data_IF_388143416034
#
_entry.id   IF_388143416034
#
_cell.length_a   1.000
_cell.length_b   1.000
_cell.length_c   1.000
_cell.angle_alpha   90.00
_cell.angle_beta   90.00
_cell.angle_gamma   90.00
#
_symmetry.space_group_name_H-M   'P 1'
#
loop_
_entity.id
_entity.type
_entity.pdbx_description
1 polymer ?
#
# COMPACT_ATOMS: atom_id res chain seq x y z
N UNK A 1 -49.94 -20.04 -15.57
CA UNK A 1 -49.17 -19.42 -14.41
C UNK A 1 -47.68 -19.83 -13.41
N UNK A 2 -48.08 -21.26 -13.61
CA UNK A 2 -46.59 -22.01 -13.36
C UNK A 2 -45.34 -21.34 -14.24
N UNK A 3 -45.28 -21.08 -15.40
CA UNK A 3 -44.11 -20.49 -16.48
C UNK A 3 -44.19 -18.68 -15.79
N UNK A 4 -44.67 -18.27 -15.13
CA UNK A 4 -44.30 -16.99 -14.82
C UNK A 4 -43.62 -17.34 -13.28
N UNK A 5 -44.59 -18.08 -12.90
CA UNK A 5 -44.09 -18.24 -11.39
C UNK A 5 -42.34 -18.36 -11.31
N UNK A 6 -41.61 -19.78 -12.42
CA UNK A 6 -40.71 -20.17 -12.69
C UNK A 6 -39.74 -19.12 -12.89
N UNK A 7 -40.00 -18.15 -13.89
CA UNK A 7 -38.88 -17.23 -14.44
C UNK A 7 -38.93 -16.03 -13.47
N UNK A 8 -39.79 -15.70 -12.37
CA UNK A 8 -40.06 -15.37 -11.40
C UNK A 8 -39.13 -15.37 -10.40
N UNK A 9 -38.97 -16.83 -9.82
CA UNK A 9 -37.94 -17.26 -8.79
C UNK A 9 -36.47 -17.35 -9.65
N UNK A 10 -36.28 -17.55 -10.89
CA UNK A 10 -35.03 -17.82 -10.97
C UNK A 10 -34.18 -16.29 -11.33
N UNK A 11 -35.38 -15.44 -11.77
CA UNK A 11 -34.59 -13.76 -11.69
C UNK A 11 -34.28 -13.85 -10.15
N UNK A 12 -35.33 -13.75 -8.94
CA UNK A 12 -35.07 -13.72 -7.69
C UNK A 12 -33.87 -14.15 -7.00
N UNK A 13 -33.46 -15.41 -7.36
CA UNK A 13 -32.22 -16.51 -7.42
C UNK A 13 -30.80 -15.29 -7.90
N UNK A 14 -31.19 -14.97 -8.70
CA UNK A 14 -30.52 -14.69 -9.63
C UNK A 14 -29.65 -12.97 -8.96
N UNK A 15 -30.73 -12.29 -8.77
CA UNK A 15 -30.64 -11.08 -7.73
C UNK A 15 -30.06 -11.33 -6.67
N UNK A 16 -29.69 -12.98 -5.99
CA UNK A 16 -29.10 -12.97 -4.58
C UNK A 16 -27.56 -13.35 -4.83
N UNK A 17 -27.16 -14.15 -5.72
CA UNK A 17 -25.86 -14.02 -6.25
C UNK A 17 -25.35 -12.78 -6.28
N UNK A 18 -25.65 -12.30 -6.88
CA UNK A 18 -25.12 -10.70 -7.26
C UNK A 18 -25.00 -9.99 -5.77
N UNK A 19 -25.58 -10.38 -4.69
CA UNK A 19 -25.03 -9.47 -3.27
C UNK A 19 -23.75 -9.57 -2.51
N UNK A 20 -23.18 -10.83 -2.61
CA UNK A 20 -21.69 -11.24 -2.42
C UNK A 20 -20.79 -10.63 -2.52
N UNK A 21 -20.54 -10.41 -1.16
CA UNK A 21 -19.34 -9.48 -0.87
C UNK A 21 -17.87 -9.95 -1.45
N UNK A 22 -16.73 -9.51 -2.75
CA UNK A 22 -15.76 -10.01 -2.96
C UNK A 22 -14.61 -9.17 -2.14
N UNK A 23 -13.29 -10.22 -2.33
CA UNK A 23 -12.10 -9.34 -1.13
C UNK A 23 -11.45 -8.23 -2.10
N UNK A 24 -11.08 -7.45 -1.32
CA UNK A 24 -10.51 -6.11 -2.23
C UNK A 24 -9.25 -6.90 -3.00
N UNK A 25 -9.43 -6.54 -4.62
CA UNK A 25 -8.50 -6.36 -5.48
C UNK A 25 -6.94 -6.48 -5.42
N UNK A 26 -5.76 -7.34 -5.63
CA UNK A 26 -4.53 -6.43 -5.43
C UNK A 26 -4.32 -5.19 -6.47
N UNK A 27 -4.60 -5.67 -8.42
CA UNK A 27 -4.80 -4.33 -8.66
C UNK A 27 -5.04 -3.29 -8.81
N UNK A 28 -6.12 -3.26 -7.83
CA UNK A 28 -7.10 -2.42 -7.34
C UNK A 28 -6.24 -1.04 -6.02
N UNK A 29 -5.06 -1.50 -5.58
CA UNK A 29 -4.47 -1.41 -4.29
C UNK A 29 -3.15 -0.72 -4.87
N UNK A 30 -2.87 -1.13 -6.33
CA UNK A 30 -1.34 -0.37 -6.42
C UNK A 30 -1.58 0.67 -6.94
N UNK A 31 -0.65 1.55 -6.40
CA UNK A 31 -0.36 3.32 -6.90
C UNK A 31 -0.01 3.48 -7.96
N UNK A 32 -0.31 4.38 -8.80
CA UNK A 32 -0.06 5.16 -10.12
C UNK A 32 1.71 5.28 -9.90
N UNK A 33 2.36 5.83 -10.85
CA UNK A 33 3.98 6.45 -10.72
C UNK A 33 3.62 8.08 -10.64
N UNK A 34 4.72 8.54 -9.47
CA UNK A 34 4.39 9.87 -9.24
C UNK A 34 5.88 10.30 -9.67
N UNK A 35 6.41 11.78 -9.86
CA UNK A 35 7.48 12.60 -10.10
C UNK A 35 8.16 12.66 -8.59
N UNK A 36 7.52 12.64 -7.29
CA UNK A 36 7.77 12.30 -5.83
C UNK A 36 8.20 10.97 -5.41
N UNK A 37 7.77 10.14 -5.80
CA UNK A 37 8.23 8.55 -6.19
C UNK A 37 9.29 7.70 -6.91
N UNK A 38 9.94 8.70 -7.28
CA UNK A 38 10.70 7.89 -8.36
C UNK A 38 12.05 7.69 -8.00
N UNK A 39 12.56 7.08 -8.08
CA UNK A 39 14.40 7.09 -7.77
C UNK A 39 15.00 7.00 -8.79
N UNK A 40 16.77 7.38 -8.55
CA UNK A 40 17.82 7.14 -9.09
C UNK A 40 17.81 5.94 -9.56
N UNK A 41 19.12 5.40 -10.71
CA UNK A 41 19.67 3.96 -10.73
C UNK A 41 20.56 3.75 -9.39
N UNK A 42 20.92 4.90 -8.78
CA UNK A 42 22.23 4.91 -8.35
C UNK A 42 21.69 5.21 -6.73
N UNK A 43 20.24 4.87 -6.55
CA UNK A 43 19.63 4.96 -5.15
C UNK A 43 19.94 3.70 -3.96
N UNK A 44 20.35 3.96 -2.89
CA UNK A 44 20.03 3.15 -2.04
C UNK A 44 19.46 1.89 -1.84
N UNK A 45 17.90 2.25 -2.15
CA UNK A 45 16.73 1.83 -2.86
C UNK A 45 16.31 1.03 -3.93
N UNK A 46 17.00 1.05 -4.84
CA UNK A 46 16.98 0.85 -5.82
C UNK A 46 17.31 -0.87 -5.91
N UNK A 47 15.96 -1.53 -6.79
CA UNK A 47 16.18 -3.26 -6.09
C UNK A 47 16.59 -3.56 -5.09
N UNK A 48 16.65 -3.26 -3.66
CA UNK A 48 17.20 -3.19 -2.23
C UNK A 48 15.95 -4.06 -1.77
N UNK A 49 14.77 -3.62 -1.94
CA UNK A 49 13.52 -3.71 -0.72
C UNK A 49 12.92 -5.42 -0.79
N UNK A 50 12.93 -6.15 0.37
CA UNK A 50 12.49 -7.88 0.16
C UNK A 50 11.11 -7.77 1.03
N UNK A 51 10.48 -7.66 0.92
CA UNK A 51 8.99 -8.26 2.29
C UNK A 51 9.28 -9.47 2.42
N UNK A 52 9.36 -9.28 3.66
CA UNK A 52 9.33 -10.27 5.07
C UNK A 52 8.12 -10.81 5.48
N UNK A 53 7.34 -9.77 5.42
CA UNK A 53 5.74 -10.38 6.50
C UNK A 53 4.82 -9.12 6.22
N UNK A 54 3.35 -9.78 5.62
CA UNK A 54 2.47 -8.94 5.86
C UNK A 54 1.90 -9.44 6.45
N UNK A 55 0.89 -8.90 7.07
CA UNK A 55 -0.20 -9.42 8.23
C UNK A 55 -1.30 -8.17 8.92
N UNK A 56 -2.30 -8.32 9.86
CA UNK A 56 -3.19 -8.06 10.23
C UNK A 56 -4.61 -7.63 8.83
N UNK A 57 -4.13 -8.44 7.74
CA UNK A 57 -5.39 -8.59 7.04
C UNK A 57 -6.40 -9.89 7.33
N UNK A 58 -7.62 -9.56 7.20
CA UNK A 58 -8.70 -10.70 7.33
C UNK A 58 -9.04 -10.90 5.87
N UNK A 59 -9.76 -11.99 6.26
CA UNK A 59 -10.79 -12.95 5.17
C UNK A 59 -12.05 -12.20 5.27
N UNK A 60 -12.20 -12.16 3.54
CA UNK A 60 -13.37 -11.59 3.28
C UNK A 60 -14.14 -12.64 3.50
N UNK A 61 -16.00 -11.81 4.46
CA UNK A 61 -16.84 -12.28 4.47
C UNK A 61 -18.07 -11.69 3.52
N UNK A 62 -18.19 -13.64 2.55
CA UNK A 62 -19.09 -13.11 1.55
C UNK A 62 -20.54 -12.70 1.48
N UNK A 63 -20.65 -12.94 2.92
CA UNK A 63 -22.28 -12.67 2.81
C UNK A 63 -22.32 -11.01 3.49
N UNK A 64 -21.57 -10.52 4.37
CA UNK A 64 -21.28 -9.15 4.69
C UNK A 64 -20.39 -8.05 4.54
N UNK A 65 -18.85 -8.68 4.66
CA UNK A 65 -17.94 -7.22 4.48
C UNK A 65 -16.71 -7.64 3.57
N UNK A 66 -16.59 -6.90 2.66
CA UNK A 66 -15.39 -7.23 1.99
C UNK A 66 -14.10 -6.10 2.62
N UNK A 67 -13.05 -7.29 2.54
CA UNK A 67 -11.97 -7.25 3.57
C UNK A 67 -10.73 -7.22 2.87
N UNK A 68 -9.90 -6.88 3.30
CA UNK A 68 -8.29 -7.08 2.78
C UNK A 68 -7.63 -8.15 3.33
N UNK A 69 -6.99 -9.15 2.32
CA UNK A 69 -6.35 -10.05 2.61
C UNK A 69 -4.44 -10.15 2.81
N UNK A 70 -4.37 -10.88 3.77
CA UNK A 70 -2.65 -10.70 3.56
C UNK A 70 -1.74 -11.12 2.26
N UNK A 71 -2.53 -12.33 1.59
CA UNK A 71 -1.72 -12.57 -0.10
C UNK A 71 -2.18 -11.35 -1.14
N UNK A 72 -3.59 -10.58 -0.71
CA UNK A 72 -3.57 -9.74 -2.03
C UNK A 72 -3.00 -8.38 -1.56
N UNK A 73 -2.92 -8.34 0.00
CA UNK A 73 -2.01 -6.91 0.05
C UNK A 73 -0.63 -7.26 0.20
N UNK A 74 -0.11 -8.19 0.05
CA UNK A 74 1.83 -8.23 -0.21
C UNK A 74 1.53 -8.55 -1.39
N UNK A 75 0.87 -8.67 -2.46
CA UNK A 75 0.95 -8.83 -3.87
C UNK A 75 1.13 -7.05 -4.69
N UNK A 76 -0.05 -6.60 -3.56
CA UNK A 76 -0.05 -5.07 -4.29
C UNK A 76 1.23 -4.42 -3.94
N UNK A 77 1.85 -4.77 -2.87
CA UNK A 77 2.97 -4.48 -2.34
C UNK A 77 4.21 -4.51 -3.05
N UNK A 78 4.48 -5.53 -3.30
CA UNK A 78 5.39 -6.57 -4.25
C UNK A 78 5.64 -5.45 -5.62
N UNK A 79 4.31 -5.82 -6.15
CA UNK A 79 3.50 -4.68 -7.73
C UNK A 79 3.86 -3.38 -7.61
N UNK A 80 4.10 -2.69 -6.38
CA UNK A 80 4.42 -1.45 -5.88
C UNK A 80 5.93 -1.05 -6.07
N UNK A 81 6.17 -2.13 -5.29
CA UNK A 81 8.13 -1.63 -5.27
C UNK A 81 8.48 -1.72 -6.16
N UNK A 82 7.95 -3.60 -7.36
CA UNK A 82 8.49 -3.68 -8.45
C UNK A 82 8.29 -2.66 -9.89
N UNK A 83 7.17 -1.76 -9.71
CA UNK A 83 6.89 -0.10 -10.33
C UNK A 83 7.79 0.81 -10.53
N UNK A 84 8.27 0.81 -9.29
CA UNK A 84 9.42 1.70 -8.86
C UNK A 84 10.80 1.68 -8.51
N UNK A 85 11.16 0.17 -9.10
CA UNK A 85 12.36 -0.34 -8.94
C UNK A 85 12.90 -0.21 -7.76
N UNK A 86 12.13 -0.68 -6.63
CA UNK A 86 12.47 -0.86 -5.42
C UNK A 86 12.89 -2.28 -5.03
N UNK A 87 11.80 -3.18 -5.77
CA UNK A 87 11.47 -4.65 -5.12
C UNK A 87 12.67 -5.72 -5.69
N UNK A 88 13.76 -5.98 -4.76
CA UNK A 88 14.89 -6.95 -5.24
C UNK A 88 14.56 -8.46 -5.71
N UNK A 89 15.19 -8.42 -6.76
CA UNK A 89 15.31 -9.97 -7.70
C UNK A 89 15.61 -10.80 -6.35
N UNK A 90 16.42 -10.64 -5.71
CA UNK A 90 16.96 -11.37 -4.77
C UNK A 90 16.95 -11.44 -3.03
N UNK A 91 18.37 -11.65 -2.30
CA UNK A 91 18.05 -10.93 -0.94
C UNK A 91 17.96 -9.39 -1.04
N UNK A 92 17.41 -8.75 -0.85
CA UNK A 92 17.87 -7.11 -0.92
C UNK A 92 18.35 -7.10 0.23
N UNK A 93 18.68 -5.54 0.28
CA UNK A 93 19.74 -4.83 1.36
C UNK A 93 18.47 -4.69 2.79
N UNK A 94 17.22 -4.47 2.46
CA UNK A 94 16.50 -4.28 3.68
C UNK A 94 15.45 -5.26 3.30
N UNK A 95 14.93 -5.44 4.47
CA UNK A 95 13.70 -5.99 4.66
C UNK A 95 12.28 -5.42 5.02
N UNK A 96 11.69 -5.35 4.66
CA UNK A 96 10.19 -4.66 4.91
C UNK A 96 9.08 -6.15 5.42
N UNK A 97 8.66 -5.49 6.43
CA UNK A 97 7.67 -6.04 7.88
C UNK A 97 6.70 -5.06 7.57
N UNK A 98 5.12 -5.60 7.56
CA UNK A 98 3.88 -4.73 7.04
C UNK A 98 3.13 -4.93 7.87
N UNK A 99 2.21 -4.84 8.51
CA UNK A 99 1.17 -4.85 9.13
C UNK A 99 0.09 -3.78 9.19
N UNK A 100 -1.22 -4.48 8.65
CA UNK A 100 -2.17 -3.75 8.62
C UNK A 100 -2.83 -3.50 9.99
N UNK A 101 -2.86 -2.53 10.44
CA UNK A 101 -2.90 -2.30 12.07
C UNK A 101 -4.93 -2.40 12.10
N UNK A 102 -5.34 -1.52 11.11
CA UNK A 102 -6.71 -1.28 11.32
C UNK A 102 -7.32 -1.31 10.37
N UNK A 103 -8.07 -1.48 9.74
CA UNK A 103 -9.20 -1.17 8.64
C UNK A 103 -10.50 -0.63 9.20
N UNK A 104 -10.64 0.79 9.06
CA UNK A 104 -11.83 1.44 9.81
C UNK A 104 -13.00 1.81 9.00
N UNK A 105 -14.01 0.49 8.40
CA UNK A 105 -15.11 0.63 7.55
C UNK A 105 -16.24 0.76 8.24
N UNK A 106 -17.10 1.61 7.72
CA UNK A 106 -18.70 2.19 8.15
C UNK A 106 -19.70 0.76 7.35
N UNK A 107 -20.16 0.95 8.75
CA UNK A 107 -21.28 0.39 8.94
C UNK A 107 -22.20 -0.11 7.83
N UNK A 108 -22.56 1.65 7.49
CA UNK A 108 -24.03 1.94 6.66
C UNK A 108 -23.21 3.26 6.36
N UNK A 109 -23.33 3.91 4.68
CA UNK A 109 -23.31 4.71 4.07
C UNK A 109 -23.90 4.63 2.62
N UNK A 110 -24.33 6.12 2.50
CA UNK A 110 -24.28 6.57 1.10
C UNK A 110 -22.77 6.29 0.33
N UNK A 111 -21.90 7.38 0.80
CA UNK A 111 -20.85 6.87 0.55
C UNK A 111 -20.03 6.03 1.18
N UNK A 112 -19.03 5.38 1.07
CA UNK A 112 -18.41 4.70 1.94
C UNK A 112 -16.62 4.86 2.39
N UNK A 113 -16.54 5.59 3.25
CA UNK A 113 -15.29 6.50 3.89
C UNK A 113 -14.68 4.70 4.82
N UNK A 114 -13.34 4.46 3.98
CA UNK A 114 -12.58 3.74 5.24
C UNK A 114 -11.32 4.13 5.25
N UNK A 115 -10.87 4.02 6.29
CA UNK A 115 -9.32 4.54 6.55
C UNK A 115 -8.80 3.40 7.28
N UNK A 116 -7.64 3.19 6.08
CA UNK A 116 -6.48 2.51 6.47
C UNK A 116 -5.06 2.96 7.44
N UNK A 117 -5.23 2.02 8.37
CA UNK A 117 -3.98 2.32 9.51
C UNK A 117 -2.75 1.23 9.36
N UNK A 118 -1.52 1.18 8.73
CA UNK A 118 -0.27 0.49 8.23
C UNK A 118 0.62 0.83 8.56
N UNK A 119 1.30 -0.01 9.74
CA UNK A 119 2.62 0.17 10.31
C UNK A 119 3.61 -0.39 9.27
N UNK A 120 4.67 0.38 8.45
CA UNK A 120 5.87 -0.47 7.95
C UNK A 120 6.67 0.25 8.60
N UNK A 121 7.85 -1.30 8.59
CA UNK A 121 9.01 -1.40 9.14
C UNK A 121 9.95 -1.70 8.32
N UNK A 122 10.99 -1.01 7.96
CA UNK A 122 12.35 -1.17 6.93
C UNK A 122 13.34 -1.40 7.58
N UNK A 123 14.08 -2.43 7.78
CA UNK A 123 15.36 -2.79 8.30
C UNK A 123 16.53 -3.05 7.35
N UNK A 124 17.47 -2.60 8.00
CA UNK A 124 18.85 -3.29 7.47
C UNK A 124 19.09 -4.47 8.07
N UNK A 125 19.02 -5.09 6.92
CA UNK A 125 19.67 -6.67 6.94
C UNK A 125 20.94 -7.02 7.41
N UNK A 126 22.05 -6.51 7.40
CA UNK A 126 22.93 -6.59 7.74
C UNK A 126 23.38 -6.38 9.22
N UNK A 127 22.74 -5.04 9.78
CA UNK A 127 22.45 -4.49 11.25
C UNK A 127 21.34 -4.74 11.73
N UNK A 128 20.56 -5.27 11.26
CA UNK A 128 18.91 -5.16 11.93
C UNK A 128 18.40 -4.09 12.69
N UNK A 129 19.19 -2.63 11.83
CA UNK A 129 18.90 -1.37 12.30
C UNK A 129 17.24 -0.72 12.09
N UNK A 130 16.67 -0.51 12.12
CA UNK A 130 15.40 0.20 11.90
C UNK A 130 15.78 1.64 10.62
N UNK A 131 15.84 1.21 9.17
CA UNK A 131 15.91 2.29 8.25
C UNK A 131 14.25 3.43 8.12
N UNK A 132 14.03 2.49 8.64
CA UNK A 132 12.59 3.41 8.38
C UNK A 132 11.17 2.77 9.19
N UNK A 133 10.25 3.77 10.31
CA UNK A 133 9.13 2.68 10.98
C UNK A 133 8.25 3.63 11.11
N UNK A 134 7.03 3.60 10.65
CA UNK A 134 6.27 5.02 10.78
C UNK A 134 4.81 3.87 10.81
N UNK A 135 3.68 4.47 11.34
CA UNK A 135 2.39 4.27 11.27
C UNK A 135 1.84 5.18 10.37
N UNK A 136 1.32 4.81 8.88
CA UNK A 136 0.49 5.32 7.94
C UNK A 136 -0.87 5.45 8.54
N UNK A 137 -1.93 6.35 8.19
CA UNK A 137 -2.97 5.97 8.20
C UNK A 137 -3.78 7.07 7.36
N UNK A 138 -4.76 6.34 6.24
CA UNK A 138 -5.04 7.27 5.04
C UNK A 138 -6.64 6.86 4.95
N UNK A 139 -7.58 7.85 4.69
CA UNK A 139 -8.81 7.63 4.83
C UNK A 139 -8.83 7.50 3.16
N UNK A 140 -10.03 6.68 2.49
CA UNK A 140 -10.29 7.51 1.37
C UNK A 140 -12.17 6.64 1.17
N UNK A 141 -12.59 7.22 0.43
CA UNK A 141 -14.09 7.30 0.11
C UNK A 141 -14.73 6.86 -1.57
N UNK A 142 -15.33 5.84 -1.02
CA UNK A 142 -15.85 5.31 -2.56
C UNK A 142 -17.31 6.33 -2.76
N UNK A 143 -17.49 6.67 -3.63
CA UNK A 143 -18.88 7.81 -3.76
C UNK A 143 -20.30 6.87 -4.30
N UNK A 144 -21.16 7.52 -4.05
CA UNK A 144 -21.93 6.18 -4.57
C UNK A 144 -22.41 6.44 -5.93
N UNK A 145 -21.40 7.19 -6.80
CA UNK A 145 -21.45 7.33 -8.38
C UNK A 145 -20.48 5.73 -8.66
N UNK A 146 -19.85 5.47 -8.08
CA UNK A 146 -18.36 4.63 -7.82
C UNK A 146 -18.75 3.70 -8.22
N UNK A 147 -20.16 2.94 -7.24
CA UNK A 147 -20.97 1.63 -7.61
C UNK A 147 -22.30 1.61 -6.92
N UNK A 148 -23.11 1.41 -7.53
CA UNK A 148 -24.48 1.17 -6.60
C UNK A 148 -24.91 0.15 -5.46
N UNK A 149 -24.22 -0.63 -5.38
CA UNK A 149 -24.53 -1.64 -4.85
C UNK A 149 -23.50 -0.90 -3.31
N UNK A 150 -24.07 -1.42 -2.03
CA UNK A 150 -22.90 -0.92 -1.02
C UNK A 150 -21.71 -1.59 -0.56
N UNK A 151 -22.30 -3.60 -0.95
CA UNK A 151 -21.10 -3.78 -0.86
C UNK A 151 -19.57 -3.98 -1.45
N UNK A 152 -19.93 -3.25 -3.21
CA UNK A 152 -18.99 -2.99 -4.04
C UNK A 152 -18.44 -1.44 -3.92
N UNK A 153 -19.26 -0.75 -3.10
CA UNK A 153 -18.47 0.57 -2.31
C UNK A 153 -17.45 0.65 -1.54
N UNK A 154 -17.91 -0.38 -0.55
CA UNK A 154 -17.10 -0.66 0.62
C UNK A 154 -15.79 -1.68 -0.33
N UNK A 155 -15.55 -2.50 -1.12
CA UNK A 155 -14.64 -3.04 -1.79
C UNK A 155 -14.02 -1.91 -2.36
N UNK A 156 -14.11 -0.89 -2.82
CA UNK A 156 -13.54 -0.06 -3.58
C UNK A 156 -12.77 0.79 -2.85
N UNK A 157 -13.86 1.22 -1.51
CA UNK A 157 -12.91 1.87 -0.17
C UNK A 157 -11.91 1.51 0.34
N UNK A 158 -11.65 0.21 0.21
CA UNK A 158 -11.09 -0.98 1.04
C UNK A 158 -9.58 -0.45 0.32
N UNK A 159 -9.85 -1.26 -1.53
CA UNK A 159 -8.72 -0.87 -2.36
C UNK A 159 -8.24 0.24 -2.48
N UNK A 160 -8.65 1.76 -2.23
CA UNK A 160 -8.78 2.78 -2.33
C UNK A 160 -7.79 2.87 -1.40
N UNK A 161 -7.90 3.14 0.11
CA UNK A 161 -7.20 3.57 1.49
C UNK A 161 -6.13 2.34 1.15
N UNK A 162 -5.89 1.01 1.03
CA UNK A 162 -4.89 0.28 0.53
C UNK A 162 -3.79 1.71 -0.49
N UNK A 163 -4.24 1.63 -1.49
CA UNK A 163 -3.74 2.29 -2.26
C UNK A 163 -3.03 3.87 -2.25
N UNK A 164 -3.77 4.53 -1.74
CA UNK A 164 -3.32 5.80 -1.12
C UNK A 164 -2.08 5.93 0.23
N UNK A 165 -2.83 4.45 0.69
CA UNK A 165 -1.46 4.37 1.96
C UNK A 165 0.19 4.14 1.59
N UNK A 166 0.13 2.97 0.28
CA UNK A 166 1.41 3.06 -0.11
C UNK A 166 1.40 3.72 -0.81
N UNK A 167 1.31 4.55 -1.37
CA UNK A 167 1.52 5.97 -2.28
C UNK A 167 1.83 6.83 -1.22
N UNK A 168 1.75 7.00 -0.28
CA UNK A 168 2.55 7.60 1.20
C UNK A 168 3.30 7.10 1.89
N UNK A 169 3.59 6.21 1.73
CA UNK A 169 4.52 5.13 1.91
C UNK A 169 5.57 5.21 1.39
N UNK A 170 5.61 5.18 -0.15
CA UNK A 170 6.66 5.29 -1.52
C UNK A 170 7.20 6.53 -1.21
N UNK A 171 6.46 7.74 -1.23
CA UNK A 171 6.66 8.93 -1.01
C UNK A 171 7.46 9.49 0.26
N UNK A 172 7.04 9.26 1.16
CA UNK A 172 8.04 9.28 2.45
C UNK A 172 9.32 8.44 2.26
N UNK A 173 9.22 7.36 2.56
CA UNK A 173 10.64 6.90 2.00
C UNK A 173 11.42 7.09 0.99
N UNK A 174 11.01 7.66 0.16
CA UNK A 174 11.89 8.78 -0.91
C UNK A 174 12.78 9.87 -0.20
N UNK A 175 11.83 10.58 0.37
CA UNK A 175 11.96 11.35 0.54
C UNK A 175 12.52 11.47 2.00
N UNK A 176 12.54 10.93 2.70
CA UNK A 176 13.92 10.02 3.75
C UNK A 176 14.93 10.69 3.09
N UNK A 177 15.12 9.28 1.99
CA UNK A 177 16.10 9.18 1.53
C UNK A 177 17.27 10.22 0.72
N UNK A 178 16.00 11.17 0.47
CA UNK A 178 16.63 12.07 -0.50
C UNK A 178 17.25 13.45 0.47
N UNK A 179 16.82 13.67 1.72
CA UNK A 179 17.07 14.42 2.97
C UNK A 179 18.65 13.53 3.47
N UNK A 180 18.79 12.12 3.33
CA UNK A 180 19.78 11.82 3.75
C UNK A 180 21.19 11.65 3.31
N UNK A 181 20.88 11.60 2.13
CA UNK A 181 21.56 11.86 1.02
C UNK A 181 22.25 13.36 1.00
N UNK A 182 21.50 14.01 1.24
CA UNK A 182 21.75 15.74 1.29
C UNK A 182 22.93 15.96 2.36
N UNK A 183 22.28 15.56 3.60
CA UNK A 183 23.33 15.34 4.66
C UNK A 183 24.69 15.16 4.70
N UNK A 184 24.53 13.76 3.61
CA UNK A 184 26.33 13.21 3.55
C UNK A 184 26.90 13.73 2.67
N UNK A 185 26.45 14.75 1.30
CA UNK A 185 26.96 15.40 0.79
C UNK A 185 27.50 16.81 0.79
N UNK A 186 26.83 17.51 2.56
CA UNK A 186 26.89 18.65 2.76
C UNK A 186 28.12 18.42 3.62
N UNK A 187 27.66 17.07 4.45
CA UNK A 187 29.00 16.72 5.30
C UNK A 187 30.72 16.67 4.31
N UNK A 188 30.60 16.16 3.65
CA UNK A 188 31.26 15.66 2.79
C UNK A 188 32.33 17.12 1.90
N UNK A 189 31.42 18.28 1.60
CA UNK A 189 31.93 19.13 1.44
C UNK A 189 32.86 20.00 2.24
N UNK A 190 32.24 20.04 3.31
CA UNK A 190 32.61 20.47 4.24
C UNK A 190 33.73 20.07 4.62
N UNK A 191 33.68 18.73 4.85
CA UNK A 191 35.41 18.28 5.30
C UNK A 191 36.48 18.17 4.32
N UNK A 192 36.16 18.40 3.21
CA UNK A 192 36.70 18.39 1.58
C UNK A 192 37.56 19.95 1.69
N UNK A 193 36.30 20.93 2.39
CA UNK A 193 37.12 22.61 2.58
C UNK A 193 38.37 23.01 3.57
N UNK A 194 37.66 21.78 4.88
CA UNK A 194 38.64 21.95 6.08
C UNK A 194 40.19 21.03 5.56
N UNK A 195 39.79 20.01 4.61
CA UNK A 195 41.23 19.67 4.25
C UNK A 195 42.25 20.87 3.10
N UNK A 196 41.75 21.74 2.31
CA UNK A 196 42.38 22.32 1.67
C UNK A 196 43.24 23.53 2.43
N UNK A 197 41.84 24.26 3.62
CA UNK A 197 42.63 25.08 4.04
C UNK A 197 44.14 24.50 5.08
N UNK A 198 43.74 23.24 6.09
CA UNK A 198 44.96 22.75 6.32
C UNK A 198 46.14 22.58 6.04
N UNK A 199 46.44 22.04 4.13
CA UNK A 199 47.29 21.94 3.60
C UNK A 199 48.78 22.90 3.42
N UNK A 200 47.84 24.54 3.41
CA UNK A 200 48.91 25.45 3.23
C UNK A 200 49.49 26.20 4.33
N UNK A 201 50.45 25.17 4.81
CA UNK A 201 51.57 25.07 5.88
C UNK A 201 52.77 25.05 5.69
#
# INVERSE_FOLDING_TARGET
MERFFRVTLCVAVLAVVAACASPARMNAMIPERSADTLISENSPLAEAITIAKVDGGSETNPLWMSEVGNPEFRAALESSLANHAMLAKGPGKYRLDVTLSKLDQPFIGIDMTVTASVRYRLLDQTTNAPVYEELITQPYTASFGDAFLGVERLRLANEGAIRVNIATFLKELVARQNKLGALGTTISIARADIRIAGGAR
#
